data_IF_966495344539
#
_entry.id   IF_966495344539
#
_cell.length_a   1.000
_cell.length_b   1.000
_cell.length_c   1.000
_cell.angle_alpha   90.00
_cell.angle_beta   90.00
_cell.angle_gamma   90.00
#
_symmetry.space_group_name_H-M   'P 1'
#
loop_
_entity.id
_entity.type
_entity.pdbx_description
1 polymer ?
#
# COMPACT_ATOMS: atom_id res chain seq x y z
N UNK A 1 13.04 72.74 -26.39
CA UNK A 1 11.61 72.02 -26.52
C UNK A 1 10.98 71.53 -25.27
N UNK A 2 10.01 72.34 -24.63
CA UNK A 2 9.22 72.15 -23.70
C UNK A 2 8.46 70.49 -23.89
N UNK A 3 8.33 69.78 -23.12
CA UNK A 3 7.40 67.89 -23.10
C UNK A 3 6.26 68.59 -23.13
N UNK A 4 5.00 67.90 -23.77
CA UNK A 4 3.48 68.49 -24.07
C UNK A 4 3.34 68.33 -22.74
N UNK A 5 2.35 69.11 -21.84
CA UNK A 5 1.67 68.51 -20.59
C UNK A 5 0.51 67.37 -20.59
N UNK A 6 0.23 66.84 -21.56
CA UNK A 6 -0.68 66.04 -22.15
C UNK A 6 0.05 64.66 -22.09
N UNK A 7 1.21 64.65 -22.53
CA UNK A 7 2.16 63.38 -22.63
C UNK A 7 2.19 62.90 -21.08
N UNK A 8 2.99 63.95 -20.44
CA UNK A 8 3.10 63.44 -18.61
C UNK A 8 1.73 63.60 -17.99
N UNK A 9 0.34 63.83 -18.48
CA UNK A 9 -0.85 63.36 -18.04
C UNK A 9 -0.92 61.97 -18.01
N UNK A 10 -0.90 61.12 -19.73
CA UNK A 10 -0.97 60.17 -20.10
C UNK A 10 -0.28 59.58 -19.46
N UNK A 11 1.20 59.55 -19.00
CA UNK A 11 1.89 58.71 -18.27
C UNK A 11 1.58 58.31 -17.06
N UNK A 12 1.38 59.40 -16.53
CA UNK A 12 0.82 59.40 -14.86
C UNK A 12 -0.45 58.12 -14.69
N UNK A 13 -1.74 58.15 -15.74
CA UNK A 13 -3.22 57.48 -16.08
C UNK A 13 -2.27 55.94 -16.51
N UNK A 14 -1.31 55.54 -17.35
CA UNK A 14 -1.23 54.61 -17.20
C UNK A 14 -0.22 53.44 -16.45
N UNK A 15 0.44 54.60 -15.05
CA UNK A 15 1.05 54.18 -14.25
C UNK A 15 0.46 53.78 -13.09
N UNK A 16 -0.55 54.12 -12.86
CA UNK A 16 -2.20 54.07 -11.58
C UNK A 16 -2.78 52.54 -12.12
N UNK A 17 -2.85 52.39 -13.41
CA UNK A 17 -3.56 51.46 -13.74
C UNK A 17 -3.17 50.13 -13.64
N UNK A 18 -1.18 50.30 -13.32
CA UNK A 18 -0.47 49.11 -13.26
C UNK A 18 -0.01 48.55 -12.12
N UNK A 19 -0.49 49.58 -10.84
CA UNK A 19 -0.48 48.98 -9.64
C UNK A 19 -2.03 48.31 -8.77
N UNK A 20 -3.37 48.31 -9.23
CA UNK A 20 -3.72 47.74 -8.43
C UNK A 20 -4.06 46.18 -8.85
N UNK A 21 -3.43 45.47 -9.43
CA UNK A 21 -3.26 43.80 -9.34
C UNK A 21 -2.44 43.07 -8.14
N UNK A 22 -2.37 43.81 -7.44
CA UNK A 22 -1.89 42.70 -5.89
C UNK A 22 -2.69 41.59 -5.49
N UNK A 23 -2.69 40.51 -7.16
CA UNK A 23 -3.09 39.70 -6.82
C UNK A 23 -3.00 38.85 -5.74
N UNK A 24 -4.35 38.51 -5.07
CA UNK A 24 -4.39 37.38 -4.12
C UNK A 24 -3.37 36.64 -4.41
N UNK A 25 -2.70 36.20 -4.17
CA UNK A 25 -1.33 34.51 -5.15
C UNK A 25 -2.26 33.91 -4.24
N UNK A 26 -3.48 33.17 -4.58
CA UNK A 26 -3.85 32.41 -4.17
C UNK A 26 -2.97 30.44 -4.68
N UNK A 27 -3.15 30.31 -3.55
CA UNK A 27 -1.99 28.95 -3.43
C UNK A 27 -2.34 27.71 -4.49
N UNK A 28 -1.40 27.44 -5.33
CA UNK A 28 -2.26 26.16 -6.29
C UNK A 28 -2.64 24.83 -5.35
N UNK A 29 -4.45 25.19 -5.01
CA UNK A 29 -4.40 23.71 -4.39
C UNK A 29 -4.20 22.43 -4.93
N UNK A 30 -3.58 22.53 -6.30
CA UNK A 30 -3.66 20.86 -6.77
C UNK A 30 -2.40 20.53 -6.12
N UNK A 31 -0.89 21.16 -6.09
CA UNK A 31 -0.31 20.92 -5.76
C UNK A 31 0.37 20.60 -4.44
N UNK A 32 -0.28 21.39 -3.30
CA UNK A 32 -1.14 21.00 -2.15
C UNK A 32 -1.54 19.49 -1.90
N UNK A 33 -2.60 19.31 -2.90
CA UNK A 33 -2.67 18.36 -2.42
C UNK A 33 -2.28 17.05 -3.33
N UNK A 34 -1.28 17.00 -4.53
CA UNK A 34 0.33 16.45 -4.67
C UNK A 34 0.69 15.80 -3.45
N UNK A 35 1.03 16.96 -2.70
CA UNK A 35 2.12 16.50 -1.61
C UNK A 35 1.21 15.94 -0.46
N UNK A 36 0.35 16.41 -0.38
CA UNK A 36 -0.72 15.49 0.73
C UNK A 36 -1.14 13.82 0.52
N UNK A 37 -1.76 13.74 -1.12
CA UNK A 37 -1.75 12.16 -1.44
C UNK A 37 -0.32 11.28 -1.34
N UNK A 38 0.78 11.88 -1.86
CA UNK A 38 2.18 11.17 -1.96
C UNK A 38 2.92 10.83 -0.61
N UNK A 39 2.65 12.11 0.30
CA UNK A 39 2.55 11.62 1.97
C UNK A 39 1.60 11.00 2.45
N UNK A 40 0.48 10.34 2.10
CA UNK A 40 -0.22 9.76 2.41
C UNK A 40 -0.15 8.36 2.15
N UNK A 41 0.11 8.15 0.82
CA UNK A 41 0.66 6.74 0.31
C UNK A 41 2.18 6.64 0.55
N UNK A 42 3.32 7.29 1.22
CA UNK A 42 4.19 7.61 1.72
C UNK A 42 3.93 6.29 2.95
N UNK A 43 3.32 7.16 3.97
CA UNK A 43 2.58 6.94 5.70
C UNK A 43 2.24 5.67 5.09
N UNK A 44 1.24 5.24 4.36
CA UNK A 44 0.73 3.53 4.02
C UNK A 44 1.73 2.46 3.80
N UNK A 45 2.98 3.01 3.14
CA UNK A 45 3.62 2.44 2.47
C UNK A 45 4.71 1.81 3.80
N UNK A 46 5.18 2.25 4.67
CA UNK A 46 5.81 3.08 5.92
C UNK A 46 5.20 2.13 6.89
N UNK A 47 3.92 1.71 6.91
CA UNK A 47 2.64 1.50 7.67
C UNK A 47 2.44 -0.61 7.75
N UNK A 48 2.20 -0.61 6.11
CA UNK A 48 2.34 -1.82 5.46
C UNK A 48 4.19 -2.51 6.06
N UNK A 49 5.40 -1.61 5.63
CA UNK A 49 6.71 -2.89 6.23
C UNK A 49 6.43 -2.50 7.61
N UNK A 50 5.72 -2.02 8.81
CA UNK A 50 6.80 -1.41 10.04
C UNK A 50 5.19 -2.88 10.33
N UNK A 51 3.83 -2.92 9.96
CA UNK A 51 2.90 -3.83 10.37
C UNK A 51 3.06 -4.94 9.73
N UNK A 52 3.86 -5.35 8.52
CA UNK A 52 3.60 -6.64 7.59
C UNK A 52 3.67 -7.97 8.90
N UNK A 53 3.94 -8.94 7.76
CA UNK A 53 4.21 -10.33 8.60
C UNK A 53 5.55 -10.62 8.69
N UNK A 54 6.02 -11.46 9.89
CA UNK A 54 7.43 -11.57 10.26
C UNK A 54 7.49 -12.95 9.64
N UNK A 55 8.31 -13.70 9.11
CA UNK A 55 8.25 -14.90 8.57
C UNK A 55 9.37 -15.51 9.37
N UNK A 56 9.55 -16.44 10.27
CA UNK A 56 10.69 -16.91 11.54
C UNK A 56 10.42 -18.60 11.11
N UNK A 57 11.44 -19.00 11.46
CA UNK A 57 12.13 -20.35 11.87
C UNK A 57 11.37 -21.07 12.78
N UNK A 58 10.94 -22.39 12.85
CA UNK A 58 10.44 -23.27 14.02
C UNK A 58 11.29 -22.46 15.04
N UNK A 59 12.54 -22.83 15.23
CA UNK A 59 13.40 -22.37 16.05
C UNK A 59 13.32 -21.27 16.91
N UNK A 60 12.88 -20.10 16.15
CA UNK A 60 12.63 -19.15 16.93
C UNK A 60 11.02 -19.00 17.50
N UNK A 61 9.80 -20.09 16.78
CA UNK A 61 8.77 -19.97 17.49
C UNK A 61 9.20 -21.08 18.90
N UNK A 62 10.00 -21.86 18.79
CA UNK A 62 10.15 -22.41 20.05
C UNK A 62 10.56 -21.68 20.99
N UNK A 63 11.31 -20.91 20.91
CA UNK A 63 12.01 -19.94 21.45
C UNK A 63 10.91 -18.57 22.56
N UNK A 64 9.99 -18.48 21.74
CA UNK A 64 8.88 -17.47 21.72
C UNK A 64 7.77 -18.23 22.44
N UNK A 65 8.13 -19.42 22.46
CA UNK A 65 6.71 -20.31 23.11
C UNK A 65 7.28 -20.32 24.81
N UNK A 66 8.62 -20.56 25.21
CA UNK A 66 9.39 -21.12 26.07
C UNK A 66 9.78 -20.02 27.20
N UNK A 67 9.92 -18.70 26.38
CA UNK A 67 9.97 -17.47 26.77
C UNK A 67 8.21 -17.07 27.39
N UNK A 68 7.37 -17.44 26.97
CA UNK A 68 6.37 -16.81 27.24
C UNK A 68 5.64 -15.91 26.79
N UNK A 69 6.04 -15.48 25.40
CA UNK A 69 6.29 -14.19 24.86
C UNK A 69 4.61 -14.32 24.26
N UNK A 70 4.05 -15.47 23.89
CA UNK A 70 2.95 -15.19 22.87
C UNK A 70 1.79 -14.82 23.37
N UNK A 71 0.96 -14.42 23.01
CA UNK A 71 0.06 -13.19 22.91
C UNK A 71 -1.33 -14.52 22.50
N UNK A 72 -1.45 -14.60 21.31
CA UNK A 72 -2.52 -15.24 20.39
C UNK A 72 -1.22 -15.89 19.33
N UNK A 73 -2.62 -17.38 19.13
CA UNK A 73 -1.87 -17.74 18.07
C UNK A 73 -3.40 -18.41 16.61
N UNK A 74 -3.30 -18.20 15.71
CA UNK A 74 -3.88 -19.32 14.61
C UNK A 74 -3.43 -20.24 13.78
N UNK A 75 -4.38 -21.25 13.97
CA UNK A 75 -3.63 -22.24 12.51
C UNK A 75 -4.60 -21.62 11.43
N UNK A 76 -3.75 -21.64 10.30
CA UNK A 76 -4.62 -21.37 9.07
C UNK A 76 -4.72 -22.11 7.58
N UNK A 77 -5.70 -22.54 6.63
CA UNK A 77 -5.84 -23.12 5.73
C UNK A 77 -4.93 -22.48 4.87
N UNK A 78 -5.03 -21.43 4.71
CA UNK A 78 -4.44 -20.35 3.50
C UNK A 78 -3.59 -19.42 4.26
N UNK A 79 -2.34 -19.54 3.19
CA UNK A 79 -1.58 -18.20 3.83
C UNK A 79 -2.22 -16.79 3.45
N UNK A 80 -1.72 -15.62 4.31
CA UNK A 80 -1.62 -14.03 3.80
C UNK A 80 -1.11 -14.30 2.45
N UNK A 81 -1.71 -13.98 1.30
CA UNK A 81 -1.44 -13.97 -0.10
C UNK A 81 -0.77 -13.08 -0.02
N UNK A 82 0.31 -13.00 -1.01
CA UNK A 82 1.03 -11.83 -1.47
C UNK A 82 0.73 -11.12 -3.21
N UNK A 83 0.04 -12.28 -3.48
CA UNK A 83 -0.81 -12.50 -5.11
C UNK A 83 -1.77 -12.96 -5.14
N UNK A 84 -3.04 -12.23 -4.22
CA UNK A 84 -4.40 -12.34 -3.72
C UNK A 84 -4.82 -11.55 -4.89
N UNK A 85 -6.39 -11.99 -5.41
CA UNK A 85 -7.08 -11.71 -5.80
C UNK A 85 -7.72 -10.04 -5.52
N UNK A 86 -7.22 -9.46 -4.13
CA UNK A 86 -6.96 -8.68 -3.24
C UNK A 86 -6.79 -7.02 -4.02
N UNK A 87 -6.91 -6.09 -4.26
CA UNK A 87 -6.29 -5.10 -4.76
C UNK A 87 -5.64 -4.36 -3.11
N UNK A 88 -4.13 -3.42 -3.33
CA UNK A 88 -3.40 -3.18 -2.05
C UNK A 88 -4.59 -2.03 -0.97
N UNK A 89 -5.95 -2.15 -1.57
CA UNK A 89 -6.60 -1.20 -0.30
C UNK A 89 -7.71 -2.80 0.70
N UNK A 90 -7.44 -3.59 0.86
CA UNK A 90 -7.92 -5.29 1.00
C UNK A 90 -7.39 -5.03 2.23
N UNK A 91 -8.63 -5.64 3.50
CA UNK A 91 -7.50 -5.99 4.95
C UNK A 91 -6.94 -7.42 4.71
N UNK A 92 -5.86 -7.59 4.96
CA UNK A 92 -5.09 -8.79 4.98
C UNK A 92 -5.52 -9.98 5.51
N UNK A 93 -6.37 -9.72 6.51
CA UNK A 93 -7.44 -10.84 7.23
C UNK A 93 -8.50 -11.69 6.54
N UNK A 94 -8.81 -10.97 5.01
CA UNK A 94 -9.83 -10.56 4.95
C UNK A 94 -9.58 -12.21 3.90
N UNK A 95 -8.72 -12.66 3.62
CA UNK A 95 -8.16 -14.03 2.62
C UNK A 95 -8.05 -15.17 3.76
N UNK A 96 -7.36 -14.89 5.38
CA UNK A 96 -7.19 -15.73 6.19
C UNK A 96 -8.45 -16.39 6.85
N UNK A 97 -8.56 -17.64 6.44
CA UNK A 97 -9.33 -19.31 7.10
C UNK A 97 -8.97 -20.01 8.15
N UNK A 98 -9.42 -20.14 9.22
CA UNK A 98 -9.21 -20.13 10.63
C UNK A 98 -9.23 -21.77 10.65
N UNK A 99 -7.95 -23.13 10.53
CA UNK A 99 -7.92 -23.93 10.45
C UNK A 99 -8.00 -24.33 11.63
N UNK A 100 -7.92 -23.82 13.09
CA UNK A 100 -8.08 -24.51 14.18
C UNK A 100 -9.08 -25.65 14.41
N UNK A 101 -8.14 -26.60 14.40
CA UNK A 101 -8.93 -28.14 14.73
C UNK A 101 -8.69 -29.00 13.41
N UNK A 102 -8.07 -28.46 12.12
CA UNK A 102 -7.49 -29.17 11.35
C UNK A 102 -6.62 -29.84 11.53
N UNK A 103 -6.26 -31.38 11.91
CA UNK A 103 -4.83 -32.21 11.60
C UNK A 103 -3.95 -32.09 9.81
N UNK A 104 -4.54 -31.17 9.47
CA UNK A 104 -3.54 -31.37 8.15
C UNK A 104 -2.25 -30.77 8.15
N UNK A 105 -1.39 -31.52 7.67
CA UNK A 105 -0.09 -31.13 7.31
C UNK A 105 0.63 -29.83 6.93
N UNK A 106 -0.94 -29.71 5.59
CA UNK A 106 -0.46 -27.87 5.40
C UNK A 106 -1.20 -26.89 6.08
N UNK A 107 -1.59 -26.78 7.55
CA UNK A 107 -1.40 -25.57 7.96
C UNK A 107 -0.53 -24.56 8.26
N UNK A 108 -1.09 -23.28 8.22
CA UNK A 108 0.55 -22.54 8.33
C UNK A 108 0.09 -21.78 10.08
N UNK A 109 0.94 -21.91 11.21
CA UNK A 109 1.57 -20.96 12.11
C UNK A 109 1.46 -20.01 11.89
N UNK A 110 0.11 -19.18 12.45
CA UNK A 110 0.18 -17.91 12.68
C UNK A 110 0.13 -17.46 14.26
N UNK A 111 1.54 -16.68 14.56
CA UNK A 111 0.96 -16.12 16.17
C UNK A 111 1.67 -14.90 16.53
N UNK A 112 1.25 -14.03 17.56
CA UNK A 112 1.51 -12.46 17.98
C UNK A 112 1.98 -12.57 19.26
N UNK A 113 2.76 -11.46 19.96
CA UNK A 113 3.84 -11.16 20.53
C UNK A 113 3.03 -9.93 20.89
N UNK A 114 3.40 -9.32 22.37
CA UNK A 114 3.38 -7.96 23.08
C UNK A 114 3.28 -6.34 22.13
N UNK A 115 4.55 -7.02 21.40
CA UNK A 115 4.63 -6.16 20.01
C UNK A 115 3.93 -5.84 19.04
N UNK A 116 2.85 -6.42 18.56
CA UNK A 116 1.60 -6.84 17.73
C UNK A 116 2.08 -6.77 16.52
N UNK A 117 3.21 -7.10 16.00
CA UNK A 117 3.51 -7.60 15.23
C UNK A 117 3.56 -9.54 14.89
N UNK A 118 2.91 -9.71 13.75
CA UNK A 118 2.30 -10.85 13.49
C UNK A 118 3.37 -11.65 12.81
N UNK A 119 3.94 -13.23 13.24
CA UNK A 119 4.97 -13.97 13.04
C UNK A 119 4.14 -15.02 12.05
N UNK A 120 4.83 -15.52 11.39
CA UNK A 120 4.52 -16.64 10.28
C UNK A 120 5.82 -17.83 10.54
N UNK A 121 5.82 -18.81 11.68
CA UNK A 121 6.17 -19.84 11.47
C UNK A 121 6.65 -20.92 10.44
N UNK A 122 7.60 -20.86 10.22
CA UNK A 122 8.14 -21.99 9.04
C UNK A 122 8.88 -22.98 9.28
N UNK A 123 8.48 -24.55 9.18
CA UNK A 123 9.32 -25.77 8.95
C UNK A 123 10.61 -25.52 9.00
N UNK A 124 11.02 -26.08 10.01
CA UNK A 124 12.41 -26.14 9.97
C UNK A 124 13.98 -26.33 9.09
N UNK A 125 12.85 -27.11 8.13
CA UNK A 125 13.98 -27.65 7.41
C UNK A 125 13.68 -27.02 5.87
N UNK A 126 13.31 -25.62 5.92
CA UNK A 126 12.70 -24.53 5.17
C UNK A 126 13.77 -23.50 5.63
N UNK A 127 13.79 -22.22 4.74
CA UNK A 127 14.16 -21.23 5.16
C UNK A 127 13.49 -20.00 5.04
N UNK A 128 13.58 -19.30 6.47
CA UNK A 128 11.77 -18.23 6.33
C UNK A 128 12.06 -16.94 5.14
N UNK A 129 11.58 -17.27 3.94
CA UNK A 129 11.47 -16.65 3.02
C UNK A 129 10.05 -16.59 2.20
N UNK A 130 9.90 -15.20 1.46
CA UNK A 130 8.35 -14.96 1.41
C UNK A 130 8.35 -15.97 -0.05
N UNK A 131 9.35 -16.89 -0.81
CA UNK A 131 9.18 -17.47 -1.82
C UNK A 131 8.81 -19.17 -1.58
N UNK A 132 9.53 -19.40 -0.67
CA UNK A 132 9.96 -21.03 -0.60
C UNK A 132 9.25 -21.57 1.15
N UNK A 133 8.09 -22.67 0.80
CA UNK A 133 7.48 -23.23 1.53
C UNK A 133 7.86 -24.25 2.13
N UNK A 134 7.12 -24.57 2.87
CA UNK A 134 7.43 -26.64 3.61
C UNK A 134 5.66 -27.20 3.81
N UNK A 135 5.67 -28.32 4.16
CA UNK A 135 4.71 -28.85 5.09
C UNK A 135 5.21 -29.29 6.29
N UNK A 136 4.68 -29.42 7.75
CA UNK A 136 5.30 -29.48 8.80
C UNK A 136 5.29 -30.87 8.81
N UNK A 137 6.70 -31.33 9.52
CA UNK A 137 6.70 -32.79 9.81
C UNK A 137 6.28 -33.37 11.06
N UNK A 138 5.73 -34.95 11.27
CA UNK A 138 5.18 -35.37 11.95
C UNK A 138 5.41 -34.94 13.25
N UNK A 139 6.82 -34.90 13.83
CA UNK A 139 7.45 -34.08 14.96
C UNK A 139 6.77 -32.53 15.26
N UNK A 140 7.04 -31.69 14.22
CA UNK A 140 6.76 -30.53 14.46
C UNK A 140 5.42 -30.48 14.51
N UNK A 141 3.89 -30.86 14.13
CA UNK A 141 2.80 -31.04 14.57
C UNK A 141 2.40 -31.40 15.53
N UNK A 142 3.38 -32.35 16.17
CA UNK A 142 2.83 -32.84 17.36
C UNK A 142 3.46 -31.90 18.34
N UNK A 143 5.04 -31.12 18.28
CA UNK A 143 4.82 -29.91 19.14
C UNK A 143 3.71 -28.92 18.83
N UNK A 144 3.52 -28.31 17.84
CA UNK A 144 2.51 -27.67 17.54
C UNK A 144 1.44 -27.90 18.29
N UNK A 145 0.23 -29.29 18.33
CA UNK A 145 -0.55 -29.82 19.20
C UNK A 145 -0.45 -29.43 20.34
N UNK A 146 0.70 -30.02 21.19
CA UNK A 146 1.14 -29.88 22.73
C UNK A 146 1.20 -28.27 22.79
N UNK A 147 2.21 -27.90 22.31
CA UNK A 147 2.24 -26.43 22.87
C UNK A 147 1.01 -25.08 22.62
N UNK A 148 0.59 -25.16 21.41
CA UNK A 148 -0.52 -24.40 20.79
C UNK A 148 -1.72 -24.58 21.42
N UNK A 149 -2.04 -25.88 20.87
CA UNK A 149 -3.79 -26.49 20.79
C UNK A 149 -4.26 -26.86 21.92
N UNK A 150 -2.93 -27.14 22.94
CA UNK A 150 -3.56 -27.75 24.31
C UNK A 150 -3.47 -26.68 25.20
N UNK A 151 -2.78 -25.69 24.91
CA UNK A 151 -2.79 -24.19 25.49
C UNK A 151 -3.66 -23.29 26.15
N UNK A 152 -3.46 -22.68 26.57
CA UNK A 152 -4.44 -21.49 27.67
C UNK A 152 -4.30 -20.67 26.47
N UNK A 153 -3.22 -20.48 25.63
CA UNK A 153 -3.19 -18.98 24.81
C UNK A 153 -4.67 -18.95 23.80
N UNK A 154 -5.17 -17.79 24.00
CA UNK A 154 -6.09 -17.16 22.63
C UNK A 154 -5.85 -17.87 21.47
N UNK A 155 -6.74 -18.65 20.87
CA UNK A 155 -6.46 -19.22 19.51
C UNK A 155 -7.65 -18.82 18.19
N UNK A 156 -6.95 -18.37 17.01
CA UNK A 156 -8.55 -18.01 15.90
C UNK A 156 -7.98 -16.75 15.38
N UNK A 157 -8.40 -16.43 14.56
CA UNK A 157 -7.68 -15.39 13.63
C UNK A 157 -8.36 -13.96 13.95
N UNK A 158 -9.27 -14.17 14.56
CA UNK A 158 -9.87 -13.17 15.47
C UNK A 158 -9.37 -12.28 16.71
N UNK A 159 -8.49 -13.56 17.43
CA UNK A 159 -7.81 -12.91 18.64
C UNK A 159 -6.16 -12.58 18.38
N UNK A 160 -6.02 -13.02 16.87
CA UNK A 160 -4.30 -12.50 16.26
C UNK A 160 -4.67 -10.46 16.43
N UNK A 161 -4.26 -9.89 17.21
CA UNK A 161 -3.41 -8.70 17.29
C UNK A 161 -2.62 -8.58 16.81
N UNK A 162 -2.77 -7.74 15.56
CA UNK A 162 -1.85 -7.01 14.03
C UNK A 162 -1.56 -5.93 14.92
N UNK A 163 -1.85 -5.46 15.78
CA UNK A 163 -1.42 -4.21 16.80
C UNK A 163 -2.15 -2.76 16.09
N UNK A 164 -1.58 -1.98 16.09
CA UNK A 164 -1.86 -0.17 15.70
C UNK A 164 -1.64 -0.14 14.49
N UNK A 165 -0.53 -0.87 13.67
CA UNK A 165 0.01 -0.63 12.40
C UNK A 165 -0.80 -0.68 11.42
N UNK A 166 -1.47 -2.00 11.68
CA UNK A 166 -2.29 -2.68 10.58
C UNK A 166 -3.60 -2.08 10.41
N UNK A 167 -4.01 -1.00 11.77
CA UNK A 167 -5.26 -0.20 11.32
C UNK A 167 -4.93 0.89 10.73
N UNK A 168 -3.87 1.33 11.15
CA UNK A 168 -3.07 2.75 10.03
C UNK A 168 -3.16 2.12 9.08
N UNK A 169 -2.57 1.30 8.58
CA UNK A 169 -2.60 1.11 7.38
C UNK A 169 -3.84 0.57 6.69
N UNK A 170 -4.78 0.02 7.42
CA UNK A 170 -6.35 -0.48 6.10
C UNK A 170 -6.63 0.82 6.46
N UNK A 171 -6.54 2.06 7.31
CA UNK A 171 -7.46 3.67 7.07
C UNK A 171 -6.50 4.33 6.27
N UNK A 172 -5.45 3.91 5.78
CA UNK A 172 -4.79 4.94 5.25
C UNK A 172 -5.11 4.54 3.65
N UNK A 173 -5.25 2.92 3.46
CA UNK A 173 -5.31 2.54 1.73
C UNK A 173 -6.90 3.07 1.71
N UNK A 174 -7.76 2.53 2.72
CA UNK A 174 -9.20 2.87 2.21
C UNK A 174 -9.09 4.39 1.88
N UNK A 175 -8.55 5.52 2.75
CA UNK A 175 -8.97 6.81 2.53
C UNK A 175 -8.51 6.82 1.13
N UNK A 176 -7.00 6.39 0.85
CA UNK A 176 -6.36 6.35 -0.98
C UNK A 176 -7.28 5.92 -1.46
N UNK A 177 -7.84 5.05 -1.85
CA UNK A 177 -8.37 4.23 -2.58
C UNK A 177 -9.77 4.71 -2.99
N UNK A 178 -10.78 5.29 -1.56
CA UNK A 178 -11.68 5.92 -1.99
C UNK A 178 -11.93 7.13 -2.17
N UNK A 179 -10.59 7.84 -1.35
CA UNK A 179 -10.57 9.51 -1.96
C UNK A 179 -10.08 9.63 -3.74
N UNK A 180 -9.23 8.02 -4.14
CA UNK A 180 -8.59 9.01 -5.47
C UNK A 180 -9.61 8.31 -6.38
N UNK A 181 -10.70 7.17 -6.12
CA UNK A 181 -11.65 6.83 -6.72
C UNK A 181 -12.42 7.94 -7.33
N UNK A 182 -13.17 9.11 -6.05
CA UNK A 182 -14.29 9.93 -5.85
C UNK A 182 -13.61 10.94 -6.94
N UNK A 183 -12.05 10.83 -6.96
CA UNK A 183 -11.14 12.27 -7.61
C UNK A 183 -11.63 11.96 -8.97
N UNK A 184 -11.01 10.66 -9.18
CA UNK A 184 -11.53 10.48 -10.90
C UNK A 184 -13.31 10.04 -11.31
N UNK A 185 -13.73 10.04 -10.56
CA UNK A 185 -15.15 9.95 -10.80
C UNK A 185 -15.80 10.86 -11.06
N UNK A 186 -15.83 11.81 -10.11
CA UNK A 186 -16.09 13.17 -9.94
C UNK A 186 -15.69 14.41 -9.66
N UNK A 187 -14.17 14.00 -9.69
CA UNK A 187 -13.37 15.45 -10.05
C UNK A 187 -12.77 15.64 -11.38
N UNK A 188 -12.11 16.54 -11.56
CA UNK A 188 -11.57 17.44 -13.12
C UNK A 188 -11.34 16.29 -13.81
N UNK A 189 -11.29 16.65 -14.95
CA UNK A 189 -11.04 15.88 -16.62
C UNK A 189 -9.96 15.57 -16.15
N UNK A 190 -9.28 14.67 -16.08
CA UNK A 190 -7.59 14.70 -16.62
C UNK A 190 -6.84 14.99 -17.44
N UNK A 191 -5.68 15.16 -17.42
CA UNK A 191 -5.05 15.63 -18.87
C UNK A 191 -4.38 15.00 -19.33
N UNK A 192 -3.77 13.64 -18.70
CA UNK A 192 -2.92 12.91 -19.28
C UNK A 192 -3.52 11.87 -20.04
N UNK A 193 -4.61 11.26 -19.45
CA UNK A 193 -4.99 9.97 -19.42
C UNK A 193 -6.59 10.43 -19.62
N UNK A 194 -7.66 9.49 -20.34
CA UNK A 194 -9.03 9.49 -19.78
C UNK A 194 -9.34 9.17 -18.52
N UNK A 195 -10.86 9.05 -17.97
CA UNK A 195 -10.81 8.77 -16.86
C UNK A 195 -10.60 7.34 -16.51
N UNK A 196 -10.82 6.55 -17.46
CA UNK A 196 -11.11 4.77 -17.37
C UNK A 196 -9.70 4.53 -17.84
N UNK A 197 -8.72 5.24 -17.82
CA UNK A 197 -7.05 5.29 -17.69
C UNK A 197 -6.89 4.89 -16.56
N UNK A 198 -6.91 5.83 -15.58
CA UNK A 198 -7.06 6.44 -14.42
C UNK A 198 -7.46 5.46 -13.55
N UNK A 199 -8.88 5.05 -13.91
CA UNK A 199 -9.47 4.09 -13.09
C UNK A 199 -8.48 2.58 -13.18
N UNK A 200 -8.14 2.44 -14.15
CA UNK A 200 -7.62 1.31 -13.81
C UNK A 200 -6.64 1.27 -13.47
N UNK A 201 -5.57 2.53 -13.30
CA UNK A 201 -4.28 2.51 -12.79
C UNK A 201 -4.18 2.28 -11.46
N UNK A 202 -5.77 3.12 -10.70
CA UNK A 202 -5.15 2.97 -9.20
C UNK A 202 -5.33 1.59 -8.70
N UNK A 203 -5.72 0.88 -9.81
CA UNK A 203 -5.08 -1.00 -8.89
C UNK A 203 -4.10 -1.42 -9.15
N UNK A 204 -3.02 -0.23 -9.78
CA UNK A 204 -1.80 -1.19 -10.02
C UNK A 204 -1.64 -1.45 -8.30
N UNK A 205 -0.17 -1.97 -7.87
CA UNK A 205 -0.15 -2.86 -6.83
C UNK A 205 1.10 -1.82 -5.95
N UNK A 206 0.59 -2.07 -4.46
CA UNK A 206 0.98 -0.92 -3.62
C UNK A 206 0.59 0.81 -3.89
N UNK A 207 -0.55 0.96 -4.49
CA UNK A 207 -0.94 2.22 -4.41
C UNK A 207 -0.23 3.54 -5.87
N UNK A 208 0.77 2.67 -6.53
CA UNK A 208 1.54 3.35 -7.34
C UNK A 208 0.91 4.01 -8.26
N UNK A 209 -0.66 3.86 -8.90
CA UNK A 209 -1.10 4.42 -9.64
C UNK A 209 -1.86 5.35 -9.15
N UNK A 210 -2.25 5.70 -7.51
CA UNK A 210 -2.56 6.82 -6.74
C UNK A 210 -1.43 7.81 -6.65
N UNK A 211 0.36 7.50 -6.64
CA UNK A 211 0.99 8.42 -6.79
C UNK A 211 1.50 9.02 -8.28
N UNK A 212 1.52 7.97 -9.18
CA UNK A 212 1.38 8.58 -10.67
C UNK A 212 0.59 9.08 -11.03
N UNK A 213 -1.05 9.61 -10.18
CA UNK A 213 -2.29 10.27 -10.53
C UNK A 213 -1.61 11.56 -10.03
N UNK A 214 -1.11 11.45 -8.71
CA UNK A 214 -0.76 12.96 -7.72
C UNK A 214 0.24 13.29 -8.25
N UNK A 215 1.51 12.73 -9.09
CA UNK A 215 1.92 13.73 -9.42
C UNK A 215 1.87 14.41 -10.96
N UNK A 216 1.73 13.52 -11.61
CA UNK A 216 1.21 14.03 -13.20
C UNK A 216 -0.23 15.12 -13.29
N UNK A 217 -1.21 14.64 -12.65
CA UNK A 217 -2.57 15.45 -12.55
C UNK A 217 -2.85 16.45 -11.73
N UNK A 218 -2.18 16.20 -10.42
CA UNK A 218 -2.27 16.83 -9.15
C UNK A 218 -1.07 18.28 -9.19
N UNK A 219 -0.05 17.75 -9.27
CA UNK A 219 1.07 17.81 -9.04
C UNK A 219 1.95 18.95 -10.47
N UNK A 220 0.33 18.70 -11.79
CA UNK A 220 1.14 19.79 -13.10
C UNK A 220 2.66 19.19 -13.47
N UNK A 221 2.88 17.91 -13.05
CA UNK A 221 4.50 17.87 -13.60
C UNK A 221 3.86 17.81 -15.46
N UNK A 222 4.65 17.86 -16.20
CA UNK A 222 4.16 18.20 -17.77
C UNK A 222 3.18 18.80 -17.89
N UNK A 223 2.63 19.83 -17.09
CA UNK A 223 1.04 20.39 -18.00
C UNK A 223 1.84 21.32 -19.11
N UNK A 224 2.97 21.68 -19.77
CA UNK A 224 2.96 21.81 -20.91
C UNK A 224 2.58 21.27 -22.34
N UNK A 225 3.18 19.86 -21.75
CA UNK A 225 3.42 18.24 -22.53
C UNK A 225 1.76 17.71 -22.86
N UNK A 226 1.08 18.17 -22.08
CA UNK A 226 -0.17 17.30 -22.17
C UNK A 226 -0.76 17.38 -23.12
N UNK A 227 -0.91 15.86 -23.43
CA UNK A 227 -1.63 15.65 -25.30
C UNK A 227 -3.22 16.61 -25.18
N UNK A 228 -3.34 16.98 -26.55
CA UNK A 228 -4.38 17.36 -27.03
C UNK A 228 -5.34 15.72 -26.41
N UNK A 229 -7.53 16.35 -26.25
CA UNK A 229 -7.92 15.20 -26.29
C UNK A 229 -8.37 13.95 -27.04
N UNK A 230 -8.12 14.20 -27.54
CA UNK A 230 -8.18 12.99 -28.88
C UNK A 230 -6.87 12.11 -28.70
N UNK A 231 -5.63 12.44 -28.22
CA UNK A 231 -4.19 11.91 -28.02
C UNK A 231 -4.50 10.83 -26.27
N UNK A 232 -5.17 11.17 -25.40
CA UNK A 232 -5.06 11.24 -24.39
C UNK A 232 -4.87 9.44 -24.48
N UNK A 233 -4.21 8.84 -23.48
CA UNK A 233 -4.50 7.53 -23.17
C UNK A 233 -5.55 7.01 -22.97
N UNK A 234 -6.25 6.02 -23.68
CA UNK A 234 -7.56 5.26 -23.43
C UNK A 234 -7.86 4.36 -22.43
N UNK A 235 -8.53 3.58 -21.99
CA UNK A 235 -9.04 2.93 -21.01
C UNK A 235 -8.08 1.42 -21.39
N UNK A 236 -8.46 0.71 -22.37
CA UNK A 236 -7.77 -0.18 -22.78
C UNK A 236 -6.24 -0.23 -22.57
N UNK A 237 -5.57 0.94 -22.92
CA UNK A 237 -4.29 0.94 -22.73
C UNK A 237 -3.60 1.39 -21.38
N UNK A 238 -4.67 1.88 -20.35
CA UNK A 238 -4.46 1.64 -19.03
C UNK A 238 -4.70 0.43 -18.18
N UNK A 239 -5.62 -0.44 -18.95
CA UNK A 239 -6.04 -2.26 -18.38
C UNK A 239 -4.93 -3.11 -18.93
N UNK A 240 -4.39 -3.00 -19.89
CA UNK A 240 -2.53 -3.44 -20.28
C UNK A 240 -2.02 -3.49 -19.44
N UNK A 241 -1.73 -1.80 -19.36
CA UNK A 241 -0.56 -1.13 -18.38
C UNK A 241 -0.80 -1.82 -16.94
N UNK A 242 -1.68 -2.41 -16.11
CA UNK A 242 -2.57 -2.95 -15.24
C UNK A 242 -2.18 -4.21 -15.48
N UNK A 243 -2.03 -4.62 -16.31
CA UNK A 243 -1.78 -6.32 -16.23
C UNK A 243 -0.15 -6.69 -16.27
N UNK A 244 0.56 -5.54 -17.21
CA UNK A 244 1.71 -5.88 -17.40
C UNK A 244 2.63 -5.46 -16.50
N UNK A 245 2.13 -4.04 -15.26
CA UNK A 245 2.76 -3.65 -13.94
C UNK A 245 2.66 -4.78 -13.01
N UNK A 246 1.12 -5.43 -13.14
CA UNK A 246 1.06 -6.49 -11.94
C UNK A 246 1.89 -7.72 -12.00
N UNK A 247 2.11 -8.32 -13.26
CA UNK A 247 2.87 -9.46 -13.21
C UNK A 247 4.84 -8.73 -13.19
N UNK A 248 5.19 -7.57 -13.40
CA UNK A 248 6.34 -6.80 -13.12
C UNK A 248 6.39 -6.63 -11.63
N UNK A 249 5.71 -6.30 -10.86
CA UNK A 249 5.41 -5.90 -9.50
C UNK A 249 5.66 -6.78 -8.72
N UNK A 250 4.97 -8.66 -9.55
CA UNK A 250 5.51 -9.61 -8.27
C UNK A 250 6.59 -10.18 -8.73
N UNK A 251 7.30 -10.27 -10.34
CA UNK A 251 8.74 -10.70 -10.12
C UNK A 251 9.79 -9.81 -9.64
N UNK A 252 9.54 -8.46 -9.82
CA UNK A 252 10.30 -7.44 -8.99
C UNK A 252 10.35 -7.64 -7.84
N UNK A 253 9.19 -7.74 -6.64
CA UNK A 253 9.20 -8.25 -5.52
C UNK A 253 9.81 -9.12 -5.02
N UNK A 254 9.82 -10.40 -5.79
CA UNK A 254 10.28 -11.70 -5.62
C UNK A 254 11.64 -12.23 -5.83
N UNK A 255 12.49 -11.01 -6.74
CA UNK A 255 13.55 -10.34 -7.08
C UNK A 255 14.36 -9.94 -5.95
N UNK A 256 13.63 -8.92 -5.45
CA UNK A 256 13.82 -7.79 -4.50
C UNK A 256 14.24 -8.44 -2.85
N UNK A 257 12.95 -9.41 -2.79
CA UNK A 257 13.06 -10.18 -1.56
C UNK A 257 13.94 -11.08 -1.21
N UNK A 258 14.02 -12.41 -2.53
CA UNK A 258 15.09 -12.91 -3.01
C UNK A 258 17.02 -12.53 -2.88
N UNK A 259 17.10 -10.77 -3.40
CA UNK A 259 18.13 -10.63 -3.20
C UNK A 259 18.67 -9.58 -1.60
N UNK A 260 17.40 -9.36 -0.63
CA UNK A 260 17.18 -8.65 0.42
C UNK A 260 17.61 -9.68 1.66
N UNK A 261 17.06 -10.93 1.05
CA UNK A 261 17.05 -12.09 2.52
C UNK A 261 15.26 -11.65 3.53
N UNK A 262 15.00 -10.51 2.23
CA UNK A 262 13.81 -10.00 3.15
C UNK A 262 12.85 -11.01 3.69
N UNK A 263 12.64 -11.33 5.30
CA UNK A 263 11.81 -12.26 5.97
C UNK A 263 10.55 -11.52 6.33
N UNK A 264 10.07 -10.46 5.70
CA UNK A 264 8.99 -9.69 5.71
C UNK A 264 8.01 -9.26 4.66
N UNK A 265 6.35 -9.81 5.10
CA UNK A 265 5.15 -9.81 3.81
C UNK A 265 4.68 -8.60 4.20
N UNK A 266 4.89 -7.49 3.78
CA UNK A 266 3.94 -6.26 3.67
C UNK A 266 2.51 -6.53 4.35
N UNK A 267 1.93 -5.49 4.75
CA UNK A 267 0.89 -5.51 5.12
C UNK A 267 0.00 -5.41 3.35
#
# INVERSE_FOLDING_TARGET
MPRDAREVAEDAESRITRAGSCGRRRLPLRPLLSIVVVGLWSAMVIASLAGGWQLVGQSSAVRDVADGRITSYALVESRPDISGAGGWWTDPRSEIVDANGSQDSDVELIYTLADGRPRIAVPGHVDPTPTMWGTWSEQELAWIQQEFVESQIPAGTVNLDLGRTERVHTVLALVLAGGMLALVVAGPVPRHGNRWFWFWLIGMPGGLGVVAYAIWELGGWRDHRAPPPERRSGGGYGFLLLLLWGMLGVIGWQLLTGLLGATVIPL
#
